data_IF_768698553639
#
_entry.id   IF_768698553639
#
_cell.length_a   1.000
_cell.length_b   1.000
_cell.length_c   1.000
_cell.angle_alpha   90.00
_cell.angle_beta   90.00
_cell.angle_gamma   90.00
#
_symmetry.space_group_name_H-M   'P 1'
#
loop_
_entity.id
_entity.type
_entity.pdbx_description
1 polymer ?
#
# COMPACT_ATOMS: atom_id res chain seq x y z
N UNK A 1 -17.41 -31.73 59.00
CA UNK A 1 -18.65 -30.12 58.68
C UNK A 1 -17.67 -29.72 57.09
N UNK A 2 -17.90 -30.47 56.04
CA UNK A 2 -18.21 -30.09 54.85
C UNK A 2 -17.35 -28.48 54.56
N UNK A 3 -16.90 -28.55 53.36
CA UNK A 3 -17.40 -28.07 52.02
C UNK A 3 -15.97 -27.95 51.31
N UNK A 4 -15.79 -28.73 50.08
CA UNK A 4 -15.77 -28.68 49.06
C UNK A 4 -15.46 -27.17 48.44
N UNK A 5 -14.79 -26.77 47.45
CA UNK A 5 -14.69 -27.06 46.40
C UNK A 5 -13.29 -26.93 45.63
N UNK A 6 -12.51 -27.85 44.58
CA UNK A 6 -11.86 -27.84 43.39
C UNK A 6 -12.00 -26.72 42.40
N UNK A 7 -11.31 -25.44 42.07
CA UNK A 7 -11.42 -24.65 40.93
C UNK A 7 -10.43 -23.94 40.16
N UNK A 8 -9.74 -25.13 39.56
CA UNK A 8 -8.81 -24.55 38.22
C UNK A 8 -7.60 -24.34 38.56
N UNK A 9 -6.32 -25.04 37.98
CA UNK A 9 -5.35 -24.84 37.17
C UNK A 9 -4.37 -24.17 37.87
N UNK A 10 -3.15 -24.80 38.57
CA UNK A 10 -2.09 -25.13 38.05
C UNK A 10 -1.19 -23.60 37.22
N UNK A 11 -0.53 -23.10 37.51
CA UNK A 11 1.12 -23.27 37.92
C UNK A 11 1.45 -23.00 36.50
N UNK A 12 2.77 -23.10 36.10
CA UNK A 12 3.53 -22.25 35.06
C UNK A 12 2.59 -21.38 34.29
N UNK A 13 3.15 -19.43 34.39
CA UNK A 13 4.46 -19.47 33.88
C UNK A 13 5.55 -18.39 35.09
N UNK A 14 6.99 -19.03 35.41
CA UNK A 14 7.68 -17.80 35.92
C UNK A 14 8.32 -16.99 34.97
N UNK A 15 8.01 -16.17 35.61
CA UNK A 15 8.73 -14.76 34.99
C UNK A 15 9.04 -15.04 33.30
N UNK A 16 8.28 -14.54 32.35
CA UNK A 16 9.33 -14.49 30.85
C UNK A 16 9.53 -12.87 30.99
N UNK A 17 11.10 -12.88 31.23
CA UNK A 17 11.91 -11.81 30.82
C UNK A 17 11.65 -11.79 29.62
N UNK A 18 10.47 -11.29 28.57
CA UNK A 18 10.66 -11.02 27.01
C UNK A 18 10.95 -9.74 26.87
N UNK A 19 12.21 -10.16 26.16
CA UNK A 19 13.22 -9.11 25.53
C UNK A 19 12.12 -8.91 24.18
N UNK A 20 10.86 -8.22 23.75
CA UNK A 20 10.31 -7.93 22.74
C UNK A 20 10.98 -6.39 22.12
N UNK A 21 11.86 -7.12 21.15
CA UNK A 21 12.78 -6.13 19.99
C UNK A 21 12.01 -6.06 19.14
N UNK A 22 11.23 -4.93 19.16
CA UNK A 22 10.01 -4.62 18.48
C UNK A 22 10.51 -3.93 17.10
N UNK A 23 10.92 -4.73 16.11
CA UNK A 23 11.50 -4.44 15.07
C UNK A 23 10.37 -3.63 14.21
N UNK A 24 10.27 -2.20 14.30
CA UNK A 24 9.49 -1.56 13.72
C UNK A 24 9.64 -1.38 12.31
N UNK A 25 9.09 -2.29 11.51
CA UNK A 25 9.57 -2.53 10.74
C UNK A 25 8.42 -0.89 9.70
N UNK A 26 9.25 0.12 9.17
CA UNK A 26 8.43 1.26 8.19
C UNK A 26 7.70 0.47 7.53
N UNK A 27 6.18 0.33 7.85
CA UNK A 27 5.25 -0.40 6.39
C UNK A 27 5.05 1.27 5.87
N UNK A 28 5.35 1.24 4.62
CA UNK A 28 4.30 2.30 3.47
C UNK A 28 2.88 2.14 3.35
N UNK A 29 2.60 2.84 3.19
CA UNK A 29 1.06 2.64 2.95
C UNK A 29 0.80 3.12 1.96
N UNK A 30 0.30 2.98 0.42
CA UNK A 30 -0.17 3.49 -0.66
C UNK A 30 -1.35 2.98 -1.24
N UNK A 31 -1.70 3.66 -2.09
CA UNK A 31 -3.25 3.56 -2.63
C UNK A 31 -2.76 2.83 -4.05
N UNK A 32 -3.13 1.62 -4.51
CA UNK A 32 -3.46 1.41 -6.15
C UNK A 32 -4.26 1.18 -6.42
N UNK A 33 -4.42 2.07 -7.69
CA UNK A 33 -5.77 2.47 -8.68
C UNK A 33 -5.65 1.95 -9.80
N UNK A 34 -7.07 1.96 -10.57
CA UNK A 34 -7.08 2.13 -12.10
C UNK A 34 -7.08 0.49 -12.72
N UNK A 35 -6.33 0.15 -13.33
CA UNK A 35 -6.34 -1.17 -14.13
C UNK A 35 -5.37 -1.87 -13.66
N UNK A 36 -6.04 -2.65 -12.33
CA UNK A 36 -5.33 -3.37 -11.64
C UNK A 36 -6.58 -4.29 -11.33
N UNK A 37 -6.03 -5.80 -10.65
CA UNK A 37 -7.25 -6.58 -10.27
C UNK A 37 -7.77 -6.64 -9.38
N UNK A 38 -7.33 -5.85 -8.25
CA UNK A 38 -7.94 -5.50 -7.08
C UNK A 38 -6.93 -3.80 -6.59
N UNK A 39 -8.03 -2.80 -6.56
CA UNK A 39 -7.60 -1.84 -6.41
C UNK A 39 -8.01 -1.57 -4.83
N UNK A 40 -7.27 -0.99 -4.06
CA UNK A 40 -7.07 -0.40 -2.74
C UNK A 40 -5.89 -0.10 -2.03
N UNK A 41 -5.94 0.08 -0.76
CA UNK A 41 -4.64 0.91 0.02
C UNK A 41 -4.12 -0.43 0.32
N UNK A 42 -2.52 -0.27 -0.06
CA UNK A 42 -1.36 -1.67 0.28
C UNK A 42 -0.26 -1.23 1.23
N UNK A 43 -0.31 -2.33 2.27
CA UNK A 43 1.15 -1.65 2.55
C UNK A 43 2.53 -2.37 2.28
N UNK A 44 3.11 -2.21 2.70
CA UNK A 44 4.10 -2.54 1.42
C UNK A 44 5.68 -2.60 3.05
N UNK A 45 5.53 -3.86 2.90
CA UNK A 45 6.51 -4.22 4.09
C UNK A 45 7.86 -4.47 3.75
N UNK A 46 8.53 -4.86 2.89
CA UNK A 46 9.51 -5.04 2.16
C UNK A 46 10.15 -4.09 1.29
N UNK A 47 9.69 -3.82 0.08
CA UNK A 47 10.17 -2.55 -0.71
C UNK A 47 9.22 -1.49 -1.20
N UNK A 48 9.32 -0.57 -0.83
CA UNK A 48 8.68 0.47 -0.98
C UNK A 48 8.76 1.58 -2.31
N UNK A 49 8.49 0.68 -3.13
CA UNK A 49 8.61 0.87 -4.89
C UNK A 49 7.45 0.51 -5.43
N UNK A 50 7.29 0.68 -6.99
CA UNK A 50 5.91 0.82 -8.26
C UNK A 50 6.15 -0.52 -8.25
N UNK A 51 7.12 -1.50 -8.21
CA UNK A 51 6.38 -3.03 -8.61
C UNK A 51 5.98 -3.75 -7.77
N UNK A 52 6.46 -3.37 -6.44
CA UNK A 52 6.03 -4.40 -4.94
C UNK A 52 4.29 -3.55 -4.65
N UNK A 53 4.13 -2.33 -5.14
CA UNK A 53 2.98 -2.46 -5.05
C UNK A 53 2.00 -2.85 -5.91
N UNK A 54 2.34 -2.65 -7.74
CA UNK A 54 1.41 -3.34 -8.37
C UNK A 54 1.31 -4.94 -8.37
N UNK A 55 2.42 -5.83 -7.50
CA UNK A 55 2.51 -6.87 -7.94
C UNK A 55 1.38 -7.26 -6.32
N UNK A 56 1.25 -6.56 -5.44
CA UNK A 56 0.41 -6.40 -4.47
C UNK A 56 -0.89 -6.63 -4.74
N UNK A 57 -1.00 -5.52 -5.68
CA UNK A 57 -2.79 -5.36 -6.30
C UNK A 57 -2.82 -6.70 -7.45
N UNK A 58 -1.49 -7.56 -7.40
CA UNK A 58 -2.32 -8.96 -8.43
C UNK A 58 -1.83 -8.25 -9.80
N UNK A 59 -0.54 -7.61 -9.90
CA UNK A 59 -0.47 -6.83 -11.66
C UNK A 59 -1.13 -6.16 -11.85
N UNK A 60 -1.35 -5.84 -13.48
CA UNK A 60 -2.26 -5.11 -14.08
C UNK A 60 -3.43 -5.72 -14.85
N UNK A 61 -4.37 -5.23 -15.27
CA UNK A 61 -5.50 -5.43 -16.22
C UNK A 61 -4.95 -5.97 -17.55
N UNK A 62 -5.62 -6.56 -18.43
CA UNK A 62 -4.94 -6.41 -19.98
C UNK A 62 -5.36 -5.28 -20.63
N UNK A 63 -6.37 -4.20 -20.11
CA UNK A 63 -6.57 -3.16 -20.44
C UNK A 63 -5.40 -1.88 -19.99
N UNK A 64 -4.57 -2.14 -19.00
CA UNK A 64 -3.85 -1.47 -18.38
C UNK A 64 -2.52 -0.79 -19.20
N UNK A 65 -2.73 0.44 -19.49
CA UNK A 65 -1.55 1.28 -20.29
C UNK A 65 -0.27 1.31 -19.33
N UNK A 66 0.42 -0.15 -19.99
CA UNK A 66 1.76 -0.16 -19.38
C UNK A 66 2.70 0.66 -19.62
N UNK A 67 2.65 1.93 -20.28
CA UNK A 67 3.48 2.60 -20.33
C UNK A 67 3.48 4.03 -19.51
N UNK A 68 2.52 4.33 -19.23
CA UNK A 68 1.77 5.66 -18.25
C UNK A 68 1.17 5.04 -17.41
N UNK A 69 2.05 4.65 -16.04
CA UNK A 69 1.61 4.37 -14.91
C UNK A 69 2.08 5.69 -14.13
N UNK A 70 1.18 6.15 -13.10
CA UNK A 70 1.38 7.38 -12.76
C UNK A 70 1.40 6.98 -11.51
N UNK A 71 2.14 8.05 -10.42
CA UNK A 71 2.81 8.14 -8.94
C UNK A 71 2.13 9.21 -8.16
N UNK A 72 1.38 9.59 -7.89
CA UNK A 72 0.98 10.89 -7.68
C UNK A 72 0.94 10.97 -6.06
N UNK A 73 1.97 12.23 -5.51
CA UNK A 73 2.22 12.30 -4.33
C UNK A 73 1.75 13.39 -3.87
N UNK A 74 1.37 13.03 -2.46
CA UNK A 74 0.10 13.63 -1.07
C UNK A 74 0.33 15.20 -1.41
N UNK A 75 1.55 15.91 -1.77
CA UNK A 75 2.06 16.79 -1.53
C UNK A 75 2.47 17.57 -3.13
N UNK A 76 2.17 16.92 -3.94
CA UNK A 76 2.54 16.79 -5.59
C UNK A 76 1.79 16.60 -6.35
N UNK A 77 0.28 17.04 -6.30
CA UNK A 77 -1.13 16.92 -7.41
C UNK A 77 -0.65 17.03 -8.26
N UNK A 78 -0.32 18.24 -8.60
CA UNK A 78 -0.18 18.76 -9.70
C UNK A 78 1.02 18.55 -10.84
N UNK A 79 1.53 17.27 -10.52
CA UNK A 79 3.19 17.06 -10.89
C UNK A 79 3.05 15.36 -10.61
N UNK A 80 2.12 15.15 -11.42
CA UNK A 80 2.09 13.31 -11.19
C UNK A 80 3.44 12.52 -12.01
N UNK A 81 4.60 11.70 -11.18
CA UNK A 81 5.69 10.83 -11.61
C UNK A 81 5.14 10.17 -13.16
N UNK A 82 5.37 9.97 -13.82
CA UNK A 82 5.22 9.21 -15.29
C UNK A 82 6.07 8.30 -14.88
N UNK A 83 6.01 6.88 -14.41
CA UNK A 83 6.63 5.99 -14.90
C UNK A 83 6.23 4.64 -15.99
N UNK A 84 6.95 4.30 -16.78
CA UNK A 84 6.92 2.90 -17.65
C UNK A 84 7.08 1.43 -17.51
N UNK A 85 6.09 0.93 -17.16
CA UNK A 85 5.97 -0.29 -16.75
C UNK A 85 6.75 -1.35 -17.69
N UNK A 86 6.33 -1.31 -18.50
CA UNK A 86 6.77 -1.97 -19.98
C UNK A 86 8.48 -2.30 -20.37
N UNK A 87 8.92 -0.67 -19.80
CA UNK A 87 10.27 -0.93 -19.81
C UNK A 87 11.07 -1.42 -18.67
N UNK A 88 10.12 -1.07 -17.38
CA UNK A 88 10.74 -1.85 -16.05
C UNK A 88 10.80 -3.67 -16.72
N UNK A 89 9.98 -3.66 -17.41
CA UNK A 89 9.27 -5.35 -17.21
C UNK A 89 10.15 -5.69 -18.14
N UNK A 90 10.18 -5.24 -19.22
CA UNK A 90 10.66 -6.09 -20.08
C UNK A 90 12.07 -5.62 -20.68
N UNK A 91 12.92 -4.47 -20.21
CA UNK A 91 13.56 -3.82 -19.96
C UNK A 91 14.47 -3.90 -18.97
N UNK A 92 14.40 -4.34 -17.85
CA UNK A 92 14.91 -4.35 -16.86
C UNK A 92 15.06 -2.72 -16.24
N UNK A 93 14.44 -1.66 -17.03
CA UNK A 93 15.11 -0.85 -16.37
C UNK A 93 14.60 -0.11 -15.23
N UNK A 94 15.42 -0.11 -13.99
CA UNK A 94 15.02 -0.04 -13.11
C UNK A 94 15.10 1.52 -12.61
N UNK A 95 14.97 2.48 -13.13
CA UNK A 95 15.18 3.62 -13.45
C UNK A 95 13.65 4.16 -13.14
N UNK A 96 12.46 3.58 -13.96
CA UNK A 96 11.14 3.26 -13.42
C UNK A 96 10.78 2.89 -12.49
N UNK A 97 11.17 1.98 -11.71
CA UNK A 97 11.00 1.87 -10.83
C UNK A 97 11.03 2.47 -9.46
N UNK A 98 10.18 3.84 -9.34
CA UNK A 98 10.11 4.55 -8.16
C UNK A 98 9.86 4.48 -6.60
N UNK A 99 10.64 4.59 -5.97
CA UNK A 99 10.73 4.11 -4.69
C UNK A 99 9.39 5.14 -4.37
N UNK A 100 8.31 4.37 -3.75
CA UNK A 100 7.12 5.32 -3.16
C UNK A 100 7.04 5.92 -1.57
N UNK A 101 6.42 6.67 -1.28
CA UNK A 101 6.22 7.28 -0.28
C UNK A 101 4.89 6.72 0.49
N UNK A 102 4.55 7.03 1.99
CA UNK A 102 3.10 7.17 2.65
C UNK A 102 2.53 8.11 2.04
N UNK A 103 1.21 7.66 1.35
CA UNK A 103 0.11 8.54 0.58
C UNK A 103 0.19 8.61 -0.60
N UNK A 104 1.25 7.95 -1.17
CA UNK A 104 1.50 7.72 -2.99
C UNK A 104 0.15 7.39 -3.35
N UNK A 105 -0.19 7.31 -4.29
CA UNK A 105 -1.19 7.03 -5.33
C UNK A 105 -0.75 6.39 -6.63
N UNK A 106 -0.88 5.42 -6.56
CA UNK A 106 0.01 4.48 -7.82
C UNK A 106 -1.19 4.27 -8.69
N UNK A 107 -1.45 4.72 -9.39
CA UNK A 107 -2.53 4.92 -11.09
C UNK A 107 -2.42 4.03 -12.23
N UNK A 108 -3.12 2.90 -12.46
CA UNK A 108 -2.88 2.48 -13.86
C UNK A 108 -4.00 2.99 -14.74
N UNK A 109 -3.70 3.49 -15.47
CA UNK A 109 -4.33 4.21 -16.43
C UNK A 109 -4.56 2.96 -17.77
N UNK A 110 -6.24 3.10 -18.21
CA UNK A 110 -6.17 2.35 -19.62
C UNK A 110 -5.52 3.13 -20.49
N UNK A 111 -5.95 2.36 -22.08
CA UNK A 111 -5.09 3.52 -22.84
C UNK A 111 -6.34 4.51 -23.45
N UNK A 112 -6.71 5.01 -22.83
CA UNK A 112 -7.54 6.55 -22.92
C UNK A 112 -6.78 7.24 -22.02
N UNK A 113 -7.56 9.02 -22.36
CA UNK A 113 -7.03 10.15 -21.49
C UNK A 113 -7.17 9.70 -20.31
N UNK A 114 -6.39 10.63 -19.19
CA UNK A 114 -6.61 10.40 -17.58
C UNK A 114 -7.39 11.75 -17.60
N UNK A 115 -8.29 11.89 -16.85
CA UNK A 115 -9.18 12.81 -16.59
C UNK A 115 -8.71 12.85 -15.16
N UNK A 116 -7.79 13.36 -14.44
CA UNK A 116 -7.63 13.48 -12.83
C UNK A 116 -8.78 14.15 -11.92
N UNK A 117 -9.50 14.52 -12.13
CA UNK A 117 -10.54 15.17 -11.80
C UNK A 117 -11.62 14.13 -11.48
N UNK A 118 -11.48 12.97 -12.55
CA UNK A 118 -12.87 12.35 -12.14
C UNK A 118 -12.38 10.88 -11.83
N UNK A 119 -10.92 10.49 -12.44
CA UNK A 119 -10.19 9.15 -12.20
C UNK A 119 -9.92 9.26 -11.08
N UNK A 120 -9.01 10.10 -10.52
CA UNK A 120 -7.97 10.10 -9.15
C UNK A 120 -8.68 10.70 -7.92
N UNK A 121 -9.20 12.23 -8.76
CA UNK A 121 -9.59 13.43 -7.06
C UNK A 121 -10.58 12.37 -6.24
N UNK A 122 -11.62 11.38 -6.77
CA UNK A 122 -12.13 11.03 -5.81
C UNK A 122 -11.40 10.11 -4.54
N UNK A 123 -10.61 9.51 -5.10
CA UNK A 123 -9.90 8.28 -4.24
C UNK A 123 -8.66 9.25 -2.92
N UNK A 124 -8.06 10.62 -3.74
CA UNK A 124 -7.11 10.68 -2.89
C UNK A 124 -8.05 11.71 -1.63
N UNK A 125 -9.40 12.41 -2.21
CA UNK A 125 -9.93 13.01 -1.67
C UNK A 125 -10.44 12.44 -0.08
N UNK A 126 -11.14 11.20 -0.63
CA UNK A 126 -11.20 10.51 0.57
C UNK A 126 -10.62 10.07 1.22
N UNK A 127 -9.21 9.18 0.47
CA UNK A 127 -7.86 8.79 1.57
C UNK A 127 -7.20 10.02 2.85
N UNK A 128 -7.35 11.09 1.89
CA UNK A 128 -6.87 12.35 3.04
C UNK A 128 -7.74 12.69 4.16
N UNK A 129 -8.92 12.67 3.76
CA UNK A 129 -10.49 12.84 5.06
C UNK A 129 -10.21 11.49 5.70
N UNK A 130 -10.04 10.40 5.70
CA UNK A 130 -9.76 9.15 6.34
C UNK A 130 -8.56 8.97 7.33
N UNK A 131 -7.51 9.89 6.68
CA UNK A 131 -6.34 10.05 7.59
C UNK A 131 -6.20 11.04 8.85
N UNK A 132 -7.29 12.31 8.12
CA UNK A 132 -7.92 13.51 9.13
C UNK A 132 -8.69 12.80 10.51
N UNK A 133 -9.45 11.49 9.97
CA UNK A 133 -10.10 11.58 11.00
C UNK A 133 -9.88 10.43 11.80
N UNK A 134 -8.43 9.38 11.77
CA UNK A 134 -7.94 8.48 12.35
C UNK A 134 -7.05 8.78 13.35
N UNK A 135 -6.68 10.21 13.25
CA UNK A 135 -4.90 10.30 13.93
C UNK A 135 -6.00 11.80 15.13
N UNK A 136 -7.39 11.25 15.32
CA UNK A 136 -7.98 12.49 15.90
C UNK A 136 -8.68 11.62 17.45
#
# INVERSE_FOLDING_TARGET
MATNLTGGLSNYVKNPKVTANVFKFRTTRVYVLGEVPKPGLYELDKRHNLLDAISAAGGYTKEAAKKKVHIIRHNQTDKPIQANLLNLLQRGDMTQNYALREGDVVYLSNNGRIDFAQDIMPFLTGAYYMNEFNNN
#
